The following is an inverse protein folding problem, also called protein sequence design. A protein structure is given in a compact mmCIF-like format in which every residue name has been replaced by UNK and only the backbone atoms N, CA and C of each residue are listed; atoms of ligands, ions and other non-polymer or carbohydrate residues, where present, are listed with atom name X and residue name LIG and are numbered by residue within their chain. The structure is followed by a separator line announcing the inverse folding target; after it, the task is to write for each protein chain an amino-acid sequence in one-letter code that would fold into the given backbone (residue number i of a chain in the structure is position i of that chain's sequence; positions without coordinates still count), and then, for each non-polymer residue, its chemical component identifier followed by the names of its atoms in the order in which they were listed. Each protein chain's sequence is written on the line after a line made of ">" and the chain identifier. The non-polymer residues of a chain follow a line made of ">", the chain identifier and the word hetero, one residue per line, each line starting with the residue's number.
data_IF_964467019171
#
_entry.id   IF_964467019171
#
_cell.length_a   1.000
_cell.length_b   1.000
_cell.length_c   1.000
_cell.angle_alpha   90.00
_cell.angle_beta   90.00
_cell.angle_gamma   90.00
#
_symmetry.space_group_name_H-M   'P 1'
#
loop_
_entity.id
_entity.type
_entity.pdbx_description
1 polymer ?
#
# COMPACT_ATOMS: atom_id res chain seq x y z
N UNK A 1 -18.11 39.22 -16.78
CA UNK A 1 -19.04 37.92 -16.55
C UNK A 1 -18.78 36.41 -17.03
N UNK A 2 -18.98 36.47 -17.94
CA UNK A 2 -18.38 35.89 -18.85
C UNK A 2 -16.95 35.06 -18.83
N UNK A 3 -15.68 35.92 -19.32
CA UNK A 3 -14.48 36.11 -18.71
C UNK A 3 -13.95 35.33 -17.38
N UNK A 4 -14.85 35.77 -16.24
CA UNK A 4 -14.98 35.35 -15.01
C UNK A 4 -15.70 33.95 -14.72
N UNK A 5 -16.41 33.61 -15.20
CA UNK A 5 -17.01 32.24 -15.30
C UNK A 5 -15.91 31.18 -16.18
N UNK A 6 -15.31 31.62 -17.25
CA UNK A 6 -14.49 31.34 -17.78
C UNK A 6 -13.05 30.49 -17.22
N UNK A 7 -12.80 31.63 -16.07
CA UNK A 7 -11.44 31.61 -15.49
C UNK A 7 -11.79 30.75 -14.03
N UNK A 8 -12.76 30.74 -13.65
CA UNK A 8 -13.51 29.74 -12.13
C UNK A 8 -13.38 28.12 -12.75
N UNK A 9 -14.24 28.15 -14.21
CA UNK A 9 -14.12 26.62 -14.86
C UNK A 9 -12.87 26.40 -15.02
N UNK A 10 -11.88 27.16 -15.30
CA UNK A 10 -10.58 26.74 -15.86
C UNK A 10 -9.49 26.39 -14.19
N UNK A 11 -9.90 26.72 -13.18
CA UNK A 11 -9.22 27.02 -12.07
C UNK A 11 -9.66 26.07 -11.38
N UNK A 12 -11.10 25.36 -11.70
CA UNK A 12 -11.89 24.61 -10.55
C UNK A 12 -10.95 23.00 -11.66
N UNK A 13 -11.11 22.75 -13.03
CA UNK A 13 -10.56 21.98 -13.97
C UNK A 13 -8.66 21.38 -12.84
N UNK A 14 -8.28 22.23 -12.10
CA UNK A 14 -6.78 22.20 -12.06
C UNK A 14 -7.22 21.53 -10.39
N UNK A 15 -8.35 21.79 -9.92
CA UNK A 15 -7.92 21.30 -8.46
C UNK A 15 -8.55 19.72 -8.64
N UNK A 16 -8.88 19.18 -9.61
CA UNK A 16 -9.33 17.87 -9.21
C UNK A 16 -8.14 16.67 -9.94
N UNK A 17 -7.05 17.51 -9.29
CA UNK A 17 -5.67 16.57 -9.57
C UNK A 17 -5.77 15.53 -8.44
N UNK A 18 -6.28 14.10 -9.06
CA UNK A 18 -6.30 13.09 -7.68
C UNK A 18 -5.34 13.12 -7.39
N UNK A 19 -5.23 13.65 -5.60
CA UNK A 19 -4.11 13.41 -4.76
C UNK A 19 -4.21 11.46 -4.87
N UNK A 20 -3.22 11.20 -5.56
CA UNK A 20 -3.11 9.67 -5.86
C UNK A 20 -1.79 9.38 -4.50
N UNK A 21 -2.63 9.52 -3.26
CA UNK A 21 -1.57 8.83 -1.87
C UNK A 21 -1.36 7.51 -2.19
N UNK A 22 -0.40 7.20 -1.94
CA UNK A 22 0.46 5.68 -1.94
C UNK A 22 -0.17 4.92 -2.69
N UNK A 23 0.10 4.96 -4.20
CA UNK A 23 -0.19 4.17 -5.26
C UNK A 23 0.08 3.44 -5.29
N UNK A 24 0.34 2.32 -6.57
CA UNK A 24 1.32 1.32 -7.41
C UNK A 24 2.58 1.66 -7.26
N UNK A 25 2.68 2.91 -7.47
CA UNK A 25 4.62 3.20 -7.47
C UNK A 25 4.85 3.45 -6.26
N UNK A 26 4.07 4.14 -5.34
CA UNK A 26 4.09 4.05 -3.95
C UNK A 26 5.09 2.69 -3.46
N UNK A 27 4.12 1.86 -3.15
CA UNK A 27 4.47 0.76 -2.66
C UNK A 27 5.56 -0.50 -3.36
N UNK A 28 5.99 -0.25 -4.94
CA UNK A 28 7.05 -0.79 -5.48
C UNK A 28 7.87 -0.11 -5.07
N UNK A 29 8.06 1.37 -4.58
CA UNK A 29 9.57 2.14 -4.58
C UNK A 29 9.55 1.53 -3.27
N UNK A 30 8.61 1.67 -2.47
CA UNK A 30 9.19 1.13 -0.45
C UNK A 30 9.64 -0.22 -0.64
N UNK A 31 9.19 -1.07 -1.37
CA UNK A 31 9.87 -2.51 -1.45
C UNK A 31 11.01 -2.73 -1.74
N UNK A 32 11.40 -1.97 -3.00
CA UNK A 32 12.96 -1.91 -3.57
C UNK A 32 13.81 -1.17 -2.53
N UNK A 33 13.62 0.27 -2.01
CA UNK A 33 14.55 0.44 -0.67
C UNK A 33 14.37 -0.67 0.01
N UNK A 34 13.74 -0.99 0.52
CA UNK A 34 13.55 -2.13 1.79
C UNK A 34 14.86 -3.29 1.31
N UNK A 35 14.35 -3.89 -0.14
CA UNK A 35 15.37 -4.89 -0.34
C UNK A 35 17.03 -4.57 -0.26
N UNK A 36 17.17 -3.35 -1.03
CA UNK A 36 18.46 -2.78 -1.05
C UNK A 36 18.86 -3.05 0.33
N UNK A 37 18.40 -2.56 1.26
CA UNK A 37 18.52 -2.69 2.92
C UNK A 37 18.93 -4.50 2.90
N UNK A 38 18.47 -5.56 2.65
CA UNK A 38 18.54 -6.85 2.83
C UNK A 38 20.20 -7.22 2.70
N UNK A 39 20.69 -7.78 3.80
CA UNK A 39 21.61 -9.05 3.54
C UNK A 39 21.56 -10.16 2.01
N UNK A 40 22.88 -10.26 1.44
CA UNK A 40 22.44 -10.46 0.47
C UNK A 40 21.86 -11.99 -0.01
N UNK A 41 22.17 -12.37 0.88
CA UNK A 41 21.63 -14.20 1.61
C UNK A 41 19.99 -14.16 2.10
N UNK A 42 19.74 -12.92 2.58
CA UNK A 42 18.15 -12.52 2.70
C UNK A 42 17.85 -12.38 1.12
N UNK A 43 18.16 -11.36 0.74
CA UNK A 43 17.48 -10.86 -0.65
C UNK A 43 17.92 -12.61 -1.66
N UNK A 44 18.50 -13.41 -1.44
CA UNK A 44 18.53 -14.28 -2.76
C UNK A 44 17.65 -15.49 -1.65
N UNK A 45 17.18 -15.43 -0.94
CA UNK A 45 16.01 -16.40 0.06
C UNK A 45 14.85 -15.23 -0.70
N UNK A 46 14.47 -14.54 0.02
CA UNK A 46 13.17 -13.48 -0.77
C UNK A 46 13.10 -13.88 -2.03
N UNK A 47 14.11 -13.32 -3.40
CA UNK A 47 13.69 -13.12 -4.68
C UNK A 47 13.34 -15.45 -5.39
N UNK A 48 13.77 -16.21 -4.07
CA UNK A 48 13.70 -17.50 -4.15
C UNK A 48 12.06 -17.76 -3.92
N UNK A 49 11.51 -17.52 -3.03
CA UNK A 49 10.18 -17.21 -2.76
C UNK A 49 9.08 -16.27 -3.59
N UNK A 50 9.97 -15.54 -4.55
CA UNK A 50 9.04 -14.26 -5.28
C UNK A 50 8.37 -15.45 -6.65
N UNK A 51 9.26 -16.51 -6.96
CA UNK A 51 9.30 -17.44 -7.56
C UNK A 51 9.21 -17.08 -9.05
N UNK A 52 10.02 -15.78 -9.62
CA UNK A 52 9.43 -15.07 -10.91
C UNK A 52 8.81 -14.03 -11.07
N UNK A 53 8.53 -13.39 -9.68
CA UNK A 53 7.71 -11.97 -9.90
C UNK A 53 8.46 -11.07 -9.44
N UNK A 54 8.48 -9.94 -9.66
CA UNK A 54 9.43 -8.83 -8.91
C UNK A 54 8.92 -8.44 -7.63
N UNK A 55 9.85 -8.35 -6.60
CA UNK A 55 9.49 -7.27 -5.82
C UNK A 55 8.50 -5.96 -5.90
N UNK A 56 8.89 -5.53 -6.44
CA UNK A 56 7.59 -4.34 -6.96
C UNK A 56 6.28 -5.02 -7.35
N UNK A 57 6.34 -5.85 -7.70
CA UNK A 57 4.82 -6.82 -8.35
C UNK A 57 4.28 -7.40 -7.18
N UNK A 58 5.22 -8.24 -5.94
CA UNK A 58 4.79 -8.84 -4.98
C UNK A 58 4.09 -7.34 -3.97
N UNK A 59 4.38 -6.40 -3.68
CA UNK A 59 4.31 -5.17 -3.12
C UNK A 59 3.04 -4.44 -3.27
N UNK A 60 2.68 -4.89 -4.66
CA UNK A 60 0.89 -4.35 -4.95
C UNK A 60 -0.21 -5.81 -5.20
N UNK A 61 0.53 -6.52 -4.55
CA UNK A 61 -0.29 -8.16 -4.91
C UNK A 61 -1.80 -7.77 -4.35
N UNK A 62 -1.97 -7.38 -2.84
CA UNK A 62 -2.77 -7.39 -2.05
C UNK A 62 -3.60 -6.36 -2.65
N UNK A 63 -3.23 -5.59 -3.13
CA UNK A 63 -4.33 -4.01 -4.17
C UNK A 63 -4.91 -4.54 -4.81
N UNK A 64 -4.03 -5.32 -5.89
CA UNK A 64 -4.32 -5.90 -7.18
C UNK A 64 -5.74 -6.88 -7.21
N UNK A 65 -5.23 -7.98 -5.77
CA UNK A 65 -6.66 -8.36 -5.23
C UNK A 65 -8.11 -7.51 -4.72
N UNK A 66 -7.96 -6.86 -4.40
CA UNK A 66 -9.38 -6.20 -3.45
C UNK A 66 -10.49 -6.23 -4.15
N UNK A 67 -10.76 -6.53 -5.92
CA UNK A 67 -12.09 -6.50 -6.94
C UNK A 67 -11.84 -7.89 -6.61
N UNK A 68 -11.31 -8.97 -6.73
CA UNK A 68 -11.86 -10.13 -6.70
C UNK A 68 -12.10 -10.60 -5.09
N UNK A 69 -13.67 -10.88 -5.24
CA UNK A 69 -14.17 -11.22 -3.82
C UNK A 69 -13.77 -12.63 -3.33
N UNK A 70 -12.94 -13.43 -4.05
CA UNK A 70 -12.50 -14.69 -3.54
C UNK A 70 -11.36 -14.46 -2.43
N UNK A 71 -11.38 -13.16 -2.54
CA UNK A 71 -9.93 -12.95 -1.60
C UNK A 71 -10.16 -12.03 -0.81
N UNK A 72 -11.57 -11.66 -0.43
CA UNK A 72 -12.35 -10.78 0.85
C UNK A 72 -11.53 -11.10 2.46
N UNK A 73 -11.05 -12.46 2.47
CA UNK A 73 -10.51 -12.98 3.63
C UNK A 73 -9.59 -12.11 3.85
N UNK A 74 -8.64 -12.00 3.12
CA UNK A 74 -7.24 -11.12 3.02
C UNK A 74 -7.46 -9.50 3.68
N UNK A 75 -8.79 -8.93 3.35
CA UNK A 75 -9.12 -7.24 3.41
C UNK A 75 -8.69 -7.10 4.94
N UNK A 76 -8.36 -7.58 5.93
CA UNK A 76 -8.41 -7.27 7.50
C UNK A 76 -6.77 -6.98 7.84
N UNK A 77 -6.19 -7.91 7.00
CA UNK A 77 -4.47 -8.22 7.14
C UNK A 77 -3.90 -7.79 6.16
N UNK A 78 -4.72 -6.85 5.42
CA UNK A 78 -3.65 -5.67 4.93
C UNK A 78 -3.63 -4.23 5.46
N UNK A 79 -4.60 -4.35 6.06
CA UNK A 79 -4.32 -2.71 6.83
C UNK A 79 -5.13 -2.53 8.01
N UNK A 80 -4.35 -1.42 9.28
CA UNK A 80 -5.18 -1.24 10.27
C UNK A 80 -5.45 0.61 10.26
N UNK A 81 -6.71 0.37 11.04
CA UNK A 81 -7.11 1.60 11.32
C UNK A 81 -7.14 2.58 12.52
N UNK A 82 -6.44 3.62 12.42
CA UNK A 82 -6.33 4.21 14.18
C UNK A 82 -7.28 5.35 13.97
N UNK A 83 -8.09 5.23 15.08
CA UNK A 83 -8.85 6.58 15.45
C UNK A 83 -8.23 7.50 15.95
N UNK A 84 -8.76 8.90 15.71
CA UNK A 84 -7.65 10.43 15.70
C UNK A 84 -7.17 10.31 17.37
N UNK A 85 -5.66 10.47 17.79
CA UNK A 85 -5.77 11.03 18.84
C UNK A 85 -5.35 9.67 19.92
N UNK A 86 -5.30 8.10 18.87
CA UNK A 86 -4.98 7.02 19.99
C UNK A 86 -3.22 6.87 19.96
N UNK A 87 -2.28 6.54 20.97
CA UNK A 87 -1.33 6.39 20.62
C UNK A 87 -0.75 5.12 21.11
N UNK A 88 -1.71 4.42 21.44
CA UNK A 88 -1.56 2.40 21.72
C UNK A 88 -2.19 1.46 20.52
N UNK A 89 -0.95 1.70 19.88
CA UNK A 89 -1.34 0.59 18.42
C UNK A 89 -1.82 -1.14 19.74
N UNK A 90 -3.54 -1.26 19.33
CA UNK A 90 -3.79 -2.62 19.99
C UNK A 90 -3.25 -3.88 19.09
N UNK A 91 -2.48 -4.61 19.53
CA UNK A 91 -2.20 -5.72 18.72
C UNK A 91 -2.89 -7.13 18.08
N UNK A 92 -4.08 -6.78 19.26
CA UNK A 92 -5.27 -7.59 19.25
C UNK A 92 -6.23 -7.55 18.30
N UNK A 93 -6.44 -8.44 17.34
CA UNK A 93 -7.70 -8.83 16.65
C UNK A 93 -6.75 -8.96 15.24
N UNK A 94 -7.98 -9.07 14.08
CA UNK A 94 -7.09 -9.29 12.87
C UNK A 94 -7.02 -7.99 12.01
N UNK A 95 -5.87 -8.26 12.06
CA UNK A 95 -5.01 -6.92 11.34
C UNK A 95 -3.91 -7.37 10.95
N UNK A 96 -3.73 -6.20 10.03
CA UNK A 96 -1.46 -6.24 9.58
C UNK A 96 -0.68 -6.45 10.69
N UNK A 97 -1.39 -5.74 12.01
CA UNK A 97 0.38 -5.80 12.77
C UNK A 97 0.08 -7.03 13.83
N UNK A 98 -0.63 -7.37 13.68
CA UNK A 98 -1.32 -9.03 14.23
C UNK A 98 -0.45 -10.00 13.50
N UNK A 99 -0.94 -9.89 12.25
CA UNK A 99 -0.35 -10.72 10.99
C UNK A 99 1.15 -10.63 11.02
N UNK A 100 1.64 -9.20 10.75
CA UNK A 100 3.26 -9.04 10.90
C UNK A 100 3.84 -9.78 12.61
N UNK A 101 3.11 -9.41 13.68
CA UNK A 101 3.84 -10.27 14.98
C UNK A 101 3.57 -11.87 14.57
N UNK A 102 2.86 -12.23 14.15
CA UNK A 102 2.79 -13.23 14.20
C UNK A 102 3.80 -14.19 13.06
N UNK A 103 4.54 -13.58 12.10
CA UNK A 103 5.63 -13.76 10.96
C UNK A 103 6.36 -13.89 11.74
N UNK A 104 6.97 -12.94 12.51
CA UNK A 104 8.29 -12.46 12.99
C UNK A 104 8.17 -13.41 14.23
N UNK A 105 7.71 -13.99 14.66
CA UNK A 105 7.80 -15.13 15.77
C UNK A 105 8.52 -16.55 14.80
#
# INVERSE_FOLDING_TARGET
>A
MKKQITLLVLAALFITQSSFAWGKKGHALVAEIAFTYLDPSVQTIVTKYLNGRSIQDAANWMDELRDDHSYDYLKPYHYVNFDKGVKVVNHEGDNIIFRLTQTIQ
#
